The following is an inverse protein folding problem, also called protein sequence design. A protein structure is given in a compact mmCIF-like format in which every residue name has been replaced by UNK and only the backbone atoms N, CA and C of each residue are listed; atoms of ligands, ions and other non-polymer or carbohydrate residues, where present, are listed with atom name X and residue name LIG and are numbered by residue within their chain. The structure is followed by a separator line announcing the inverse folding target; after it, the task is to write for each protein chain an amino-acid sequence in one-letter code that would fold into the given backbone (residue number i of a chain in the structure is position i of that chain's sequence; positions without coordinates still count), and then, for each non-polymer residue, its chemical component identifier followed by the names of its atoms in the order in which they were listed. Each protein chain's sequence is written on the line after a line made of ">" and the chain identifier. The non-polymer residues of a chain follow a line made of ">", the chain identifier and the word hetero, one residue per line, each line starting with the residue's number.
data_IF_942245493427
#
_entry.id   IF_942245493427
#
_cell.length_a   1.000
_cell.length_b   1.000
_cell.length_c   1.000
_cell.angle_alpha   90.00
_cell.angle_beta   90.00
_cell.angle_gamma   90.00
#
_symmetry.space_group_name_H-M   'P 1'
#
loop_
_entity.id
_entity.type
_entity.pdbx_description
1 polymer ?
#
# COMPACT_ATOMS: atom_id res chain seq x y z
N UNK A 1 -9.10 -23.59 14.06
CA UNK A 1 -9.95 -22.64 12.68
C UNK A 1 -10.23 -21.57 13.58
N UNK A 2 -9.54 -21.05 14.88
CA UNK A 2 -9.16 -19.46 15.38
C UNK A 2 -8.56 -18.76 13.97
N UNK A 3 -7.10 -18.94 13.20
CA UNK A 3 -6.75 -18.68 12.22
C UNK A 3 -7.37 -18.12 11.17
N UNK A 4 -8.37 -18.96 10.65
CA UNK A 4 -9.22 -19.04 9.44
C UNK A 4 -10.41 -18.06 9.65
N UNK A 5 -10.91 -17.79 11.27
CA UNK A 5 -11.54 -16.92 11.85
C UNK A 5 -11.38 -15.51 11.87
N UNK A 6 -9.81 -15.74 12.39
CA UNK A 6 -9.24 -13.95 12.21
C UNK A 6 -9.73 -13.28 11.03
N UNK A 7 -8.66 -14.24 10.06
CA UNK A 7 -8.42 -14.02 8.29
C UNK A 7 -9.59 -12.82 7.99
N UNK A 8 -10.96 -14.01 8.42
CA UNK A 8 -12.10 -13.40 7.44
C UNK A 8 -12.41 -12.38 8.24
N UNK A 9 -12.52 -12.37 9.80
CA UNK A 9 -12.63 -10.56 10.14
C UNK A 9 -12.23 -9.45 9.89
N UNK A 10 -10.30 -10.08 9.79
CA UNK A 10 -9.48 -9.08 8.55
C UNK A 10 -10.32 -8.55 7.63
N UNK A 11 -10.53 -9.38 6.69
CA UNK A 11 -11.19 -9.00 5.49
C UNK A 11 -12.30 -8.02 5.17
N UNK A 12 -13.15 -8.64 6.24
CA UNK A 12 -14.11 -7.91 6.55
C UNK A 12 -13.80 -6.16 6.76
N UNK A 13 -13.27 -5.87 7.57
CA UNK A 13 -12.92 -5.06 7.92
C UNK A 13 -12.63 -3.92 7.22
N UNK A 14 -11.25 -4.56 6.19
CA UNK A 14 -10.57 -4.07 5.30
C UNK A 14 -11.55 -3.56 4.21
N UNK A 15 -13.08 -4.98 3.96
CA UNK A 15 -13.86 -4.42 3.01
C UNK A 15 -14.42 -3.55 3.24
N UNK A 16 -14.93 -3.49 4.33
CA UNK A 16 -15.95 -2.30 5.06
C UNK A 16 -15.23 -0.89 5.04
N UNK A 17 -14.01 -0.58 5.58
CA UNK A 17 -13.29 0.66 5.10
C UNK A 17 -12.99 0.91 3.70
N UNK A 18 -12.69 0.52 2.40
CA UNK A 18 -11.84 0.37 1.85
C UNK A 18 -12.83 0.90 0.65
N UNK A 19 -11.79 1.63 -0.66
CA UNK A 19 -12.41 2.73 -1.34
C UNK A 19 -11.81 1.89 -2.76
N UNK A 20 -12.67 2.01 -3.66
CA UNK A 20 -12.24 1.44 -5.14
C UNK A 20 -10.76 2.10 -5.43
N UNK A 21 -10.10 1.18 -6.58
CA UNK A 21 -8.76 2.01 -6.70
C UNK A 21 -8.72 0.85 -8.11
N UNK A 22 -7.33 1.55 -8.85
CA UNK A 22 -7.03 0.39 -10.06
C UNK A 22 -5.16 0.58 -9.51
N UNK A 23 -4.95 -0.68 -9.28
CA UNK A 23 -3.17 -1.12 -9.43
C UNK A 23 -3.16 -1.00 -10.80
N UNK A 24 -2.33 0.23 -11.14
CA UNK A 24 -1.80 -0.01 -12.79
C UNK A 24 -0.38 -0.41 -13.19
N UNK A 25 -0.24 -1.51 -14.08
CA UNK A 25 1.69 -1.54 -14.31
C UNK A 25 1.59 -1.51 -15.88
N UNK A 26 2.27 -0.17 -16.42
CA UNK A 26 1.84 0.13 -18.07
C UNK A 26 0.62 -0.09 -18.61
N UNK A 27 -0.20 -0.74 -19.28
CA UNK A 27 -1.24 -1.13 -19.67
C UNK A 27 -2.17 -1.87 -18.63
N UNK A 28 -1.54 -2.77 -18.09
CA UNK A 28 -1.99 -3.88 -17.46
C UNK A 28 -2.51 -2.98 -16.09
N UNK A 29 -4.14 -3.09 -15.80
CA UNK A 29 -4.89 -2.65 -14.77
C UNK A 29 -5.73 -3.54 -13.80
N UNK A 30 -5.39 -3.67 -12.90
CA UNK A 30 -6.69 -4.17 -11.76
C UNK A 30 -7.46 -3.26 -11.25
N UNK A 31 -8.55 -3.70 -10.87
CA UNK A 31 -9.43 -2.94 -10.25
C UNK A 31 -9.23 -3.87 -8.82
N UNK A 32 -8.86 -2.64 -7.70
CA UNK A 32 -8.68 -3.45 -6.38
C UNK A 32 -9.33 -2.35 -5.47
N UNK A 33 -10.08 -2.67 -3.50
CA UNK A 33 -10.39 -1.77 -2.84
C UNK A 33 -9.56 -1.85 -2.01
N UNK A 34 -8.50 -0.97 -1.59
CA UNK A 34 -7.57 -0.07 -0.68
C UNK A 34 -7.78 0.69 0.54
N UNK A 35 -7.59 0.65 1.20
CA UNK A 35 -7.55 1.68 2.72
C UNK A 35 -6.27 2.19 2.56
N UNK A 36 -6.56 3.73 2.40
CA UNK A 36 -5.31 4.70 2.70
C UNK A 36 -4.87 5.01 3.93
N UNK A 37 -3.54 4.99 4.05
CA UNK A 37 -3.21 4.92 5.41
C UNK A 37 -1.60 5.83 5.03
N UNK A 38 -1.03 6.04 6.02
CA UNK A 38 0.26 6.22 5.48
C UNK A 38 1.52 5.63 6.85
N UNK A 39 2.74 5.38 6.31
CA UNK A 39 3.56 5.45 7.29
C UNK A 39 4.88 6.53 7.37
N UNK A 40 5.52 7.28 8.82
CA UNK A 40 6.56 7.51 8.60
C UNK A 40 7.95 7.54 9.06
N UNK A 41 8.71 7.78 8.49
CA UNK A 41 10.20 7.55 8.68
C UNK A 41 10.78 8.16 9.06
N UNK A 42 12.05 8.00 9.61
CA UNK A 42 12.91 8.66 10.60
C UNK A 42 14.26 8.55 10.28
N UNK A 43 15.13 9.07 9.45
CA UNK A 43 16.69 8.92 9.25
C UNK A 43 17.09 10.00 10.19
N UNK A 44 18.98 10.37 10.07
CA UNK A 44 19.59 11.10 9.98
C UNK A 44 20.26 11.56 8.80
N UNK A 45 20.02 12.45 8.28
CA UNK A 45 20.82 13.44 7.29
C UNK A 45 22.76 13.36 7.37
N UNK A 46 23.13 13.90 6.34
CA UNK A 46 24.71 13.99 6.31
C UNK A 46 25.39 14.98 7.50
N UNK A 47 24.19 15.95 8.13
CA UNK A 47 24.53 16.79 9.06
C UNK A 47 24.04 16.30 10.72
N UNK A 48 23.67 14.57 10.45
CA UNK A 48 23.21 14.42 11.76
C UNK A 48 22.05 14.82 12.05
N UNK A 49 21.36 15.54 11.31
CA UNK A 49 19.96 16.16 11.95
C UNK A 49 18.79 14.91 11.41
N UNK A 50 17.93 14.77 12.35
CA UNK A 50 16.65 14.00 11.82
C UNK A 50 15.70 14.61 11.01
N UNK A 51 15.34 13.31 9.83
CA UNK A 51 14.75 13.68 8.58
C UNK A 51 13.71 12.78 9.00
N UNK A 52 12.35 13.68 8.57
CA UNK A 52 10.70 12.87 8.71
C UNK A 52 10.27 12.94 7.43
N UNK A 53 9.95 11.42 6.78
CA UNK A 53 9.84 10.52 5.55
C UNK A 53 8.41 10.20 6.29
N UNK A 54 7.19 10.77 5.45
CA UNK A 54 6.11 10.40 5.39
C UNK A 54 5.92 9.20 3.62
N UNK A 55 5.21 7.84 3.57
CA UNK A 55 4.81 7.31 2.38
C UNK A 55 3.12 7.55 2.77
N UNK A 56 2.56 7.59 1.85
CA UNK A 56 1.12 7.30 1.42
C UNK A 56 0.68 5.61 1.10
N UNK A 57 0.39 4.86 1.90
CA UNK A 57 0.25 3.44 2.20
C UNK A 57 -1.22 3.15 1.80
N UNK A 58 -1.04 1.88 0.48
CA UNK A 58 -2.39 1.57 0.56
C UNK A 58 -2.32 0.28 0.69
N UNK A 59 -3.63 -0.14 1.54
CA UNK A 59 -3.52 -1.96 2.37
C UNK A 59 -4.86 -2.44 1.89
N UNK A 60 -4.36 -3.52 0.76
CA UNK A 60 -5.34 -4.43 0.00
C UNK A 60 -4.82 -5.68 0.03
N UNK A 61 -5.90 -6.42 0.16
CA UNK A 61 -6.20 -7.65 0.29
C UNK A 61 -5.33 -8.78 -0.77
N UNK A 62 -4.60 -10.01 0.04
CA UNK A 62 -3.96 -10.20 -0.74
C UNK A 62 -4.36 -10.74 -1.91
N UNK A 63 -5.77 -11.63 -2.19
CA UNK A 63 -6.79 -12.10 -2.90
C UNK A 63 -7.12 -11.15 -4.37
N UNK A 64 -7.07 -9.93 -3.65
CA UNK A 64 -7.41 -8.87 -5.22
C UNK A 64 -6.68 -8.57 -5.94
N UNK A 65 -4.96 -8.70 -5.44
CA UNK A 65 -3.99 -8.34 -6.16
C UNK A 65 -3.32 -9.72 -6.52
N UNK A 66 -3.26 -9.98 -7.84
CA UNK A 66 -2.62 -11.28 -7.97
C UNK A 66 -1.23 -11.46 -8.54
N UNK A 67 -0.57 -9.90 -8.60
CA UNK A 67 0.93 -9.95 -8.61
C UNK A 67 1.89 -9.29 -7.05
N UNK A 68 3.00 -8.94 -7.47
CA UNK A 68 3.79 -8.18 -6.52
C UNK A 68 3.65 -7.06 -6.55
N UNK A 69 3.63 -5.90 -6.02
CA UNK A 69 3.85 -4.66 -6.12
C UNK A 69 5.57 -4.65 -6.47
N UNK A 70 5.83 -3.82 -7.39
CA UNK A 70 7.25 -3.24 -7.80
C UNK A 70 7.22 -1.96 -8.05
N UNK A 71 8.34 -1.52 -7.60
CA UNK A 71 8.74 0.51 -8.29
C UNK A 71 8.55 0.51 -9.25
N UNK A 72 7.75 1.47 -9.50
CA UNK A 72 7.23 2.03 -10.59
C UNK A 72 5.69 1.66 -10.74
N UNK A 73 5.46 1.03 -10.68
CA UNK A 73 3.48 0.73 -10.45
C UNK A 73 2.93 2.03 -10.16
N UNK A 74 1.63 2.08 -10.45
CA UNK A 74 1.05 3.22 -9.65
C UNK A 74 -0.74 2.48 -9.21
N UNK A 75 -0.81 3.65 -8.76
CA UNK A 75 -2.36 3.03 -7.70
C UNK A 75 -3.09 4.14 -7.98
N UNK A 76 -4.30 4.09 -8.95
CA UNK A 76 -5.16 5.19 -8.99
C UNK A 76 -6.46 5.20 -7.76
N UNK A 77 -6.29 6.59 -7.36
CA UNK A 77 -7.15 6.73 -6.32
C UNK A 77 -7.94 7.54 -5.91
N UNK A 78 -8.87 8.10 -6.03
CA UNK A 78 -9.82 9.30 -6.14
C UNK A 78 -9.26 10.24 -6.95
N UNK A 79 -9.10 10.60 -8.19
CA UNK A 79 -8.56 10.93 -8.98
C UNK A 79 -6.96 11.35 -9.08
N UNK A 80 -6.15 10.66 -7.79
CA UNK A 80 -5.06 11.16 -7.89
C UNK A 80 -3.95 10.09 -8.70
N UNK A 81 -2.64 10.15 -8.53
CA UNK A 81 -1.96 8.74 -9.15
C UNK A 81 -0.79 8.88 -8.10
N UNK A 82 -0.80 7.64 -7.74
CA UNK A 82 0.38 7.30 -6.64
C UNK A 82 1.41 6.46 -7.36
N UNK A 83 2.77 6.53 -7.24
CA UNK A 83 4.09 6.18 -7.54
C UNK A 83 4.16 4.77 -6.57
N UNK A 84 4.42 3.54 -6.94
CA UNK A 84 4.76 2.76 -6.01
C UNK A 84 6.18 2.35 -5.75
N UNK A 85 6.60 2.82 -4.64
CA UNK A 85 8.29 2.86 -4.57
C UNK A 85 8.47 2.32 -3.05
N UNK A 86 10.06 2.26 -2.92
CA UNK A 86 11.05 1.59 -1.82
C UNK A 86 11.35 2.88 -1.10
N UNK A 87 10.95 3.58 -0.07
CA UNK A 87 11.34 4.77 0.40
C UNK A 87 12.24 4.31 1.64
N UNK A 88 12.79 5.16 1.94
CA UNK A 88 13.91 5.15 2.80
C UNK A 88 14.53 3.38 3.39
N UNK A 89 15.34 2.91 2.10
CA UNK A 89 15.97 1.59 2.33
C UNK A 89 14.62 0.62 2.56
N UNK A 90 13.42 0.80 2.92
CA UNK A 90 12.08 -0.64 2.85
C UNK A 90 11.75 -0.92 1.31
N UNK A 91 11.42 -2.12 1.84
CA UNK A 91 10.61 -2.74 0.75
C UNK A 91 9.71 -1.96 0.55
N UNK A 92 8.75 -2.24 -1.19
CA UNK A 92 7.74 -1.90 -1.73
C UNK A 92 6.64 -1.65 -1.22
N UNK A 93 6.42 -3.35 -0.61
CA UNK A 93 5.31 -3.56 0.04
C UNK A 93 5.85 -4.13 1.65
N UNK A 94 4.82 -4.89 2.32
CA UNK A 94 5.43 -5.48 3.60
C UNK A 94 3.17 -6.02 3.79
N UNK A 95 3.43 -7.21 4.74
CA UNK A 95 2.21 -7.44 5.00
C UNK A 95 1.59 -6.75 6.49
N UNK A 96 0.58 -5.99 6.00
CA UNK A 96 0.32 -5.29 6.96
C UNK A 96 -0.29 -6.43 8.75
N UNK A 97 -0.67 -7.11 8.31
CA UNK A 97 -0.88 -8.16 9.45
C UNK A 97 -0.34 -10.06 9.65
N UNK A 98 0.00 -10.16 10.95
CA UNK A 98 0.66 -11.25 10.95
C UNK A 98 0.31 -12.11 10.34
N UNK A 99 -0.70 -12.43 9.91
CA UNK A 99 -1.58 -13.49 9.42
C UNK A 99 -1.31 -13.30 7.83
N UNK A 100 -1.10 -12.46 7.33
CA UNK A 100 -0.44 -12.12 5.80
C UNK A 100 -1.79 -11.99 4.75
N UNK A 101 -2.76 -11.34 5.02
CA UNK A 101 -4.19 -11.27 4.59
C UNK A 101 -4.09 -10.15 3.87
N UNK A 102 -3.36 -9.13 4.38
CA UNK A 102 -3.16 -7.69 3.57
C UNK A 102 -1.93 -7.31 3.54
N UNK A 103 -1.92 -6.38 2.43
CA UNK A 103 -0.11 -6.12 1.93
C UNK A 103 -0.68 -4.58 2.08
N UNK A 104 0.56 -3.80 2.47
CA UNK A 104 0.75 -2.46 2.93
C UNK A 104 1.84 -2.04 2.16
N UNK A 105 1.10 -1.61 0.97
CA UNK A 105 2.61 -1.33 -0.35
C UNK A 105 2.23 0.69 -0.07
N UNK A 106 3.78 0.98 -0.41
CA UNK A 106 4.10 2.14 -0.13
C UNK A 106 4.05 3.28 -1.31
N UNK A 107 3.83 4.17 -1.45
CA UNK A 107 3.42 5.11 -2.22
C UNK A 107 3.58 6.93 -2.05
N UNK A 108 3.68 7.66 -3.42
CA UNK A 108 4.29 8.71 -3.15
C UNK A 108 2.95 9.20 -3.93
N UNK A 109 2.31 10.39 -3.65
CA UNK A 109 1.22 11.19 -4.34
C UNK A 109 2.45 11.94 -5.87
N UNK A 110 2.11 11.32 -6.92
CA UNK A 110 2.56 12.45 -8.11
C UNK A 110 1.26 13.23 -8.60
N UNK A 111 0.43 13.55 -8.37
CA UNK A 111 -0.56 14.34 -8.60
C UNK A 111 -2.06 13.25 -8.90
N UNK A 112 -2.42 14.37 -9.89
CA UNK A 112 -3.95 13.87 -10.56
C UNK A 112 -3.89 13.31 -11.81
N UNK A 113 -4.27 12.57 -12.19
CA UNK A 113 -5.02 11.88 -13.52
C UNK A 113 -5.21 12.89 -14.67
#
# INVERSE_FOLDING_TARGET
>A
MIKAGMDALRAAQIDALATDAVYRRGADERSVKAVLGRTVFRSQNDYGAWVRTESRDFIVTAEQLDIEPQAGDEIVYQGDVYEVLAPNGEPVWRWSDPQQTALRIHTKNTGGS
#
